data_IF_505377351333
#
_entry.id   IF_505377351333
#
_cell.length_a   1.000
_cell.length_b   1.000
_cell.length_c   1.000
_cell.angle_alpha   90.00
_cell.angle_beta   90.00
_cell.angle_gamma   90.00
#
_symmetry.space_group_name_H-M   'P 1'
#
loop_
_entity.id
_entity.type
_entity.pdbx_description
1 polymer ?
#
# COMPACT_ATOMS: atom_id res chain seq x y z
N UNK A 1 14.22 17.25 9.28
CA UNK A 1 13.47 16.65 8.06
C UNK A 1 14.60 16.50 7.09
N UNK A 2 14.85 15.88 5.66
CA UNK A 2 15.21 15.62 4.66
C UNK A 2 14.62 17.00 3.44
N UNK A 3 15.76 16.77 3.13
CA UNK A 3 15.76 17.83 1.85
C UNK A 3 15.41 16.90 0.43
N UNK A 4 14.27 16.32 0.26
CA UNK A 4 14.22 15.49 -0.50
C UNK A 4 14.49 15.82 -2.40
N UNK A 5 15.36 15.00 -3.06
CA UNK A 5 15.44 15.91 -4.60
C UNK A 5 15.21 14.59 -5.19
N UNK A 6 14.32 14.67 -5.96
CA UNK A 6 14.15 13.55 -6.89
C UNK A 6 15.27 12.98 -7.87
N UNK A 7 15.75 12.26 -8.14
CA UNK A 7 16.84 11.11 -8.73
C UNK A 7 16.20 10.72 -10.00
N UNK A 8 14.91 9.99 -9.83
CA UNK A 8 14.61 8.44 -10.73
C UNK A 8 12.98 8.99 -10.26
N UNK A 9 12.47 8.68 -11.64
CA UNK A 9 10.85 8.51 -11.57
C UNK A 9 10.09 7.73 -12.81
N UNK A 10 10.20 6.68 -12.45
CA UNK A 10 9.73 5.71 -13.49
C UNK A 10 7.69 5.29 -13.31
N UNK A 11 7.43 5.60 -14.35
CA UNK A 11 5.85 4.85 -14.42
C UNK A 11 5.82 3.96 -15.41
N UNK A 12 5.32 2.62 -15.08
CA UNK A 12 4.65 1.42 -15.94
C UNK A 12 3.40 1.01 -15.49
N UNK A 13 2.69 0.66 -16.58
CA UNK A 13 1.33 -0.17 -16.19
C UNK A 13 1.54 -1.20 -16.22
N UNK A 14 0.76 -1.65 -15.13
CA UNK A 14 1.22 -3.33 -14.57
C UNK A 14 -0.40 -4.12 -14.59
N UNK A 15 0.10 -5.23 -15.43
CA UNK A 15 -1.19 -6.63 -16.12
C UNK A 15 -2.25 -6.91 -14.52
N UNK A 16 -0.90 -7.08 -13.88
CA UNK A 16 -1.40 -7.85 -12.45
C UNK A 16 -1.15 -6.81 -10.70
N UNK A 17 -2.33 -6.75 -10.03
CA UNK A 17 -2.06 -5.81 -9.08
C UNK A 17 -1.03 -6.54 -8.20
N UNK A 18 0.11 -5.95 -7.54
CA UNK A 18 1.14 -6.76 -6.79
C UNK A 18 0.71 -7.06 -5.56
N UNK A 19 0.02 -6.33 -4.52
CA UNK A 19 -0.63 -6.63 -3.15
C UNK A 19 -2.34 -6.27 -3.04
N UNK A 20 -2.99 -7.23 -2.33
CA UNK A 20 -4.65 -6.42 -2.13
C UNK A 20 -4.77 -5.69 -1.20
N UNK A 21 -3.65 -4.57 -0.90
CA UNK A 21 -3.40 -3.59 0.29
C UNK A 21 -4.43 -2.47 0.14
N UNK A 22 -4.59 -2.20 -1.07
CA UNK A 22 -5.45 -0.76 -1.44
C UNK A 22 -6.78 -1.33 -1.71
N UNK A 23 -6.92 -2.76 -2.12
CA UNK A 23 -8.67 -3.16 -1.92
C UNK A 23 -9.00 -3.36 0.07
N UNK A 24 -8.28 -4.06 0.47
CA UNK A 24 -8.29 -4.07 2.37
C UNK A 24 -8.92 -2.69 2.67
N UNK A 25 -8.14 -1.33 2.40
CA UNK A 25 -8.58 -0.38 2.53
C UNK A 25 -9.93 0.27 2.34
N UNK A 26 -10.19 -0.26 1.18
CA UNK A 26 -11.59 -0.30 0.36
C UNK A 26 -13.02 -1.02 1.63
N UNK A 27 -12.08 -2.18 1.80
CA UNK A 27 -13.38 -2.90 2.86
C UNK A 27 -13.42 -2.24 4.67
N UNK A 28 -12.51 -1.49 4.71
CA UNK A 28 -11.99 -1.12 6.02
C UNK A 28 -13.06 0.05 6.52
N UNK A 29 -13.55 0.98 5.21
CA UNK A 29 -14.47 2.05 4.65
C UNK A 29 -15.61 1.72 5.17
N UNK A 30 -16.51 0.46 4.81
CA UNK A 30 -17.52 0.38 4.23
C UNK A 30 -18.10 -0.68 5.34
N UNK A 31 -17.73 -1.91 5.78
CA UNK A 31 -17.59 -2.83 6.00
C UNK A 31 -17.58 -2.91 7.82
N UNK A 32 -18.36 -3.16 8.60
CA UNK A 32 -18.52 -2.86 10.30
C UNK A 32 -17.46 -4.94 10.15
N UNK A 33 -16.47 -4.88 11.45
CA UNK A 33 -15.93 -5.97 11.49
C UNK A 33 -16.73 -7.22 11.63
N UNK A 34 -15.89 -8.02 10.82
CA UNK A 34 -17.09 -9.39 11.30
C UNK A 34 -18.61 -9.67 10.34
N UNK A 35 -18.46 -8.48 9.61
CA UNK A 35 -19.66 -8.89 8.68
C UNK A 35 -19.36 -9.53 7.70
N UNK A 36 -18.22 -9.29 6.72
CA UNK A 36 -17.52 -10.23 5.57
C UNK A 36 -17.13 -11.80 6.28
N UNK A 37 -17.58 -12.48 5.69
CA UNK A 37 -16.97 -14.10 6.03
C UNK A 37 -15.49 -14.72 4.46
N UNK A 38 -15.67 -14.07 4.05
CA UNK A 38 -14.99 -14.46 2.60
C UNK A 38 -14.73 -13.18 1.54
N UNK A 39 -13.64 -13.28 0.85
CA UNK A 39 -13.21 -12.21 -0.07
C UNK A 39 -12.77 -13.02 -1.08
N UNK A 40 -13.66 -12.32 -2.51
CA UNK A 40 -13.23 -13.07 -3.93
C UNK A 40 -12.58 -12.12 -4.25
N UNK A 41 -11.06 -11.99 -4.90
CA UNK A 41 -10.32 -10.69 -5.21
C UNK A 41 -9.48 -11.29 -6.46
N UNK A 42 -10.43 -10.46 -7.58
CA UNK A 42 -10.48 -10.92 -9.01
C UNK A 42 -9.84 -9.84 -9.49
N UNK A 43 -8.80 -10.34 -10.40
CA UNK A 43 -7.82 -9.77 -11.09
C UNK A 43 -7.11 -10.33 -12.09
N UNK A 44 -6.14 -10.17 -12.72
CA UNK A 44 -5.43 -10.85 -14.02
C UNK A 44 -3.69 -11.25 -13.43
N UNK A 45 -4.23 -12.14 -12.16
CA UNK A 45 -3.32 -12.65 -11.10
C UNK A 45 -2.05 -13.13 -11.83
N UNK A 46 -0.78 -13.22 -11.45
CA UNK A 46 0.19 -13.54 -11.76
C UNK A 46 0.90 -14.12 -10.35
N UNK A 47 1.77 -15.43 -10.35
CA UNK A 47 2.35 -16.37 -9.48
C UNK A 47 2.65 -15.37 -8.43
N UNK A 48 3.09 -13.85 -8.32
CA UNK A 48 3.49 -13.02 -7.31
C UNK A 48 1.93 -12.28 -6.41
N UNK A 49 1.39 -11.91 -7.43
CA UNK A 49 0.36 -11.32 -7.16
C UNK A 49 -0.54 -12.50 -6.10
N UNK A 50 -0.81 -13.32 -6.93
CA UNK A 50 -1.52 -14.74 -6.19
C UNK A 50 -0.85 -14.90 -4.69
N UNK A 51 0.36 -15.08 -4.46
CA UNK A 51 1.19 -15.36 -3.45
C UNK A 51 1.42 -14.08 -2.47
N UNK A 52 0.82 -12.77 -2.97
CA UNK A 52 0.86 -11.77 -1.97
C UNK A 52 -0.40 -11.96 -0.85
N UNK A 53 -1.04 -12.44 -0.95
CA UNK A 53 -2.40 -13.16 -0.05
C UNK A 53 -1.79 -13.43 1.15
N UNK A 54 -0.65 -14.20 1.41
CA UNK A 54 0.10 -15.11 1.98
C UNK A 54 0.50 -14.17 3.19
N UNK A 55 1.04 -12.87 2.63
CA UNK A 55 1.22 -11.83 3.86
C UNK A 55 0.22 -10.84 4.06
N UNK A 56 -1.04 -10.91 4.03
CA UNK A 56 -2.46 -10.31 4.43
C UNK A 56 -2.29 -10.78 6.04
N UNK A 57 -1.93 -11.80 6.56
CA UNK A 57 -2.15 -12.47 8.40
C UNK A 57 -1.01 -11.41 8.92
N UNK A 58 -0.23 -10.70 8.44
CA UNK A 58 1.20 -10.22 8.86
C UNK A 58 0.52 -8.87 9.11
N UNK A 59 -0.32 -8.60 8.63
CA UNK A 59 -1.05 -7.09 8.94
C UNK A 59 -1.61 -6.82 10.16
N UNK A 60 -1.73 -5.80 10.74
CA UNK A 60 -3.25 -5.52 11.96
C UNK A 60 -4.82 -5.63 11.85
N UNK A 61 -4.71 -5.43 10.18
CA UNK A 61 -6.25 -5.62 9.54
C UNK A 61 -7.23 -6.35 10.00
N UNK A 62 -8.11 -6.91 10.45
CA UNK A 62 -9.18 -7.51 11.06
C UNK A 62 -9.59 -7.92 9.11
N UNK A 63 -9.85 -7.29 8.30
CA UNK A 63 -10.16 -7.57 6.94
C UNK A 63 -9.16 -8.48 6.22
N UNK A 64 -7.77 -8.28 6.55
CA UNK A 64 -6.61 -8.66 6.10
C UNK A 64 -6.53 -10.62 6.87
N UNK A 65 -6.97 -10.78 8.23
CA UNK A 65 -7.09 -12.21 8.25
C UNK A 65 -9.04 -12.59 7.96
N UNK A 66 -9.60 -12.46 6.50
CA UNK A 66 -10.31 -13.54 6.21
C UNK A 66 -10.26 -13.71 5.23
N UNK A 67 -10.53 -14.82 4.53
CA UNK A 67 -10.64 -16.24 3.81
C UNK A 67 -10.40 -15.31 2.35
N UNK A 68 -8.96 -15.28 1.72
CA UNK A 68 -9.52 -14.54 0.43
C UNK A 68 -8.62 -15.63 -0.88
N UNK A 69 -9.74 -15.32 -1.69
CA UNK A 69 -9.53 -16.44 -3.10
C UNK A 69 -9.26 -15.31 -4.27
N UNK A 70 -8.26 -16.00 -4.95
CA UNK A 70 -8.03 -15.35 -6.18
C UNK A 70 -8.86 -15.57 -6.74
N UNK A 71 -9.68 -15.25 -8.00
CA UNK A 71 -10.02 -15.76 -9.24
C UNK A 71 -9.35 -14.83 -10.79
N UNK A 72 -9.19 -15.61 -11.87
CA UNK A 72 -8.81 -14.78 -12.96
C UNK A 72 -9.95 -13.55 -13.23
N UNK A 73 -9.85 -12.89 -14.30
CA UNK A 73 -10.71 -11.98 -14.69
C UNK A 73 -11.60 -12.15 -15.84
N UNK A 74 -11.60 -13.65 -16.13
CA UNK A 74 -12.50 -14.35 -16.97
C UNK A 74 -14.11 -13.74 -16.69
N UNK A 75 -14.19 -13.59 -15.44
CA UNK A 75 -15.64 -13.48 -15.28
C UNK A 75 -16.20 -12.06 -14.65
N UNK A 76 -17.08 -11.74 -15.09
CA UNK A 76 -17.34 -9.60 -14.75
C UNK A 76 -17.63 -10.01 -13.26
N UNK A 77 -17.01 -8.87 -12.31
CA UNK A 77 -17.40 -8.84 -10.99
C UNK A 77 -18.84 -9.11 -10.71
N UNK A 78 -19.60 -8.23 -11.93
CA UNK A 78 -20.90 -7.86 -11.78
C UNK A 78 -21.57 -9.44 -11.87
N UNK A 79 -21.10 -10.56 -12.80
CA UNK A 79 -21.92 -11.44 -13.71
C UNK A 79 -21.45 -12.72 -12.17
N UNK A 80 -20.16 -12.47 -11.57
CA UNK A 80 -20.10 -13.55 -10.54
C UNK A 80 -20.58 -13.08 -8.93
N UNK A 81 -21.23 -12.29 -8.74
CA UNK A 81 -22.42 -11.68 -7.62
C UNK A 81 -23.58 -12.54 -7.96
N UNK A 82 -24.15 -11.94 -9.08
CA UNK A 82 -25.63 -12.55 -9.76
C UNK A 82 -25.47 -14.20 -9.31
N UNK A 83 -24.43 -15.04 -9.69
CA UNK A 83 -24.78 -16.11 -9.54
C UNK A 83 -24.57 -16.53 -8.19
N UNK A 84 -24.37 -15.71 -7.57
CA UNK A 84 -24.17 -16.29 -5.94
C UNK A 84 -25.21 -15.24 -4.80
N UNK A 85 -25.97 -14.69 -5.35
CA UNK A 85 -26.99 -13.81 -4.17
C UNK A 85 -28.14 -14.88 -3.55
N UNK A 86 -28.00 -16.29 -3.48
CA UNK A 86 -29.22 -17.20 -3.36
C UNK A 86 -28.18 -17.95 -2.32
N UNK A 87 -26.94 -17.55 -2.33
CA UNK A 87 -26.08 -18.24 -1.07
C UNK A 87 -26.22 -17.84 0.43
N UNK A 88 -26.15 -18.67 1.69
CA UNK A 88 -26.64 -18.55 2.86
C UNK A 88 -25.20 -17.43 3.00
N UNK A 89 -23.89 -17.35 2.67
CA UNK A 89 -23.00 -16.78 2.69
C UNK A 89 -22.31 -15.91 1.96
N UNK A 90 -22.88 -14.82 1.75
CA UNK A 90 -22.21 -13.89 0.59
C UNK A 90 -20.92 -13.05 0.41
N UNK A 91 -20.20 -13.75 -0.30
CA UNK A 91 -18.95 -13.05 -0.69
C UNK A 91 -18.90 -11.74 -0.90
N UNK A 92 -17.64 -10.80 -0.35
CA UNK A 92 -17.43 -9.43 -0.86
C UNK A 92 -16.48 -10.01 -2.48
N UNK A 93 -17.25 -9.57 -3.18
CA UNK A 93 -16.26 -9.56 -4.22
C UNK A 93 -15.76 -8.36 -5.23
N UNK A 94 -14.43 -8.42 -4.91
CA UNK A 94 -13.18 -7.23 -5.01
C UNK A 94 -12.53 -7.40 -6.40
N UNK A 95 -12.87 -6.49 -7.22
CA UNK A 95 -12.00 -6.31 -8.43
C UNK A 95 -11.00 -5.23 -8.61
N UNK A 96 -9.96 -5.40 -9.71
CA UNK A 96 -8.72 -4.69 -9.58
C UNK A 96 -8.36 -4.59 -10.79
N UNK A 97 -8.51 -3.74 -11.36
CA UNK A 97 -7.64 -3.23 -13.26
C UNK A 97 -7.44 -2.08 -12.76
N UNK A 98 -6.61 -1.98 -14.18
CA UNK A 98 -6.27 -0.47 -14.78
C UNK A 98 -4.53 -0.08 -13.49
N UNK A 99 -3.80 -0.95 -13.26
CA UNK A 99 -3.01 -1.50 -12.38
C UNK A 99 -1.63 -0.34 -12.88
N UNK A 100 -1.19 0.28 -11.98
CA UNK A 100 -0.02 1.03 -12.41
C UNK A 100 0.90 1.71 -11.45
N UNK A 101 2.50 1.19 -11.66
CA UNK A 101 3.51 1.25 -10.60
C UNK A 101 4.23 2.13 -10.89
N UNK A 102 4.32 2.80 -10.02
CA UNK A 102 4.83 3.75 -9.86
C UNK A 102 6.31 3.88 -8.61
N UNK A 103 7.61 4.29 -9.41
CA UNK A 103 8.75 4.03 -8.96
C UNK A 103 9.73 5.09 -8.92
N UNK A 104 9.75 5.80 -7.21
CA UNK A 104 11.00 7.12 -7.50
C UNK A 104 11.63 7.04 -6.67
N UNK A 105 12.83 7.86 -6.94
CA UNK A 105 14.46 7.53 -5.90
C UNK A 105 14.59 8.93 -5.86
N UNK A 106 14.97 9.62 -4.46
CA UNK A 106 15.21 10.71 -3.75
C UNK A 106 16.61 10.46 -3.37
N UNK A 107 17.29 11.60 -3.23
CA UNK A 107 18.33 11.50 -2.69
C UNK A 107 17.97 13.04 -1.87
N UNK A 108 18.68 12.86 -0.25
CA UNK A 108 18.76 14.22 0.51
C UNK A 108 19.80 14.98 0.18
N UNK A 109 19.66 16.56 -0.12
CA UNK A 109 20.61 17.02 -0.03
C UNK A 109 21.19 17.69 0.63
N UNK A 110 21.15 17.35 2.16
CA UNK A 110 21.36 17.67 3.13
C UNK A 110 22.40 16.76 4.23
N UNK A 111 22.14 15.56 3.44
CA UNK A 111 23.25 14.48 3.77
C UNK A 111 24.34 14.60 2.47
N UNK A 112 24.44 15.49 2.25
CA UNK A 112 25.74 15.66 1.03
C UNK A 112 25.56 14.29 -0.02
N UNK A 113 24.05 14.02 -0.19
CA UNK A 113 23.44 13.45 -1.46
C UNK A 113 23.83 11.38 -0.91
N UNK A 114 24.22 11.44 0.32
CA UNK A 114 23.83 10.23 1.23
C UNK A 114 23.12 9.33 1.56
N UNK A 115 22.14 10.10 2.00
CA UNK A 115 20.75 9.59 2.05
C UNK A 115 19.76 9.63 1.15
N UNK A 116 18.98 8.25 0.92
CA UNK A 116 17.90 7.90 0.12
C UNK A 116 16.72 7.63 0.14
N UNK A 117 15.89 7.65 -0.46
CA UNK A 117 14.48 7.35 -0.42
C UNK A 117 13.77 6.96 -1.15
N UNK A 118 13.79 5.47 -1.47
CA UNK A 118 13.12 4.56 -2.41
C UNK A 118 11.70 4.26 -2.01
N UNK A 119 10.71 5.04 -2.85
CA UNK A 119 9.36 4.88 -3.06
C UNK A 119 8.71 3.69 -4.43
N UNK A 120 7.86 3.06 -3.86
CA UNK A 120 6.97 2.08 -4.90
C UNK A 120 5.51 2.38 -4.07
N UNK A 121 4.91 2.93 -5.10
CA UNK A 121 3.86 3.21 -5.35
C UNK A 121 2.81 2.57 -6.42
N UNK A 122 1.79 2.30 -6.19
CA UNK A 122 0.83 1.19 -6.84
C UNK A 122 -0.62 1.79 -6.71
N UNK A 123 -0.95 2.63 -7.84
CA UNK A 123 -2.29 2.93 -7.81
C UNK A 123 -3.01 1.53 -8.86
N UNK A 124 -4.35 1.40 -8.38
CA UNK A 124 -5.43 0.82 -9.02
C UNK A 124 -7.01 1.13 -9.20
N UNK A 125 -7.77 0.88 -10.56
CA UNK A 125 -9.51 1.14 -9.87
C UNK A 125 -9.57 -0.21 -9.96
N UNK A 126 -10.39 0.10 -8.17
CA UNK A 126 -11.09 -0.96 -7.46
C UNK A 126 -13.08 -1.13 -8.06
N UNK A 127 -13.10 -2.24 -8.10
CA UNK A 127 -14.64 -2.55 -8.13
C UNK A 127 -15.14 -3.38 -6.82
N UNK A 128 -15.64 -3.19 -6.29
CA UNK A 128 -16.45 -3.77 -5.03
C UNK A 128 -17.75 -4.00 -5.35
N UNK A 129 -18.41 -5.42 -4.85
CA UNK A 129 -19.27 -5.65 -5.10
C UNK A 129 -20.11 -6.54 -3.91
N UNK A 130 -21.01 -6.24 -3.05
CA UNK A 130 -21.58 -7.27 -2.16
C UNK A 130 -22.85 -7.54 -2.31
N UNK A 131 -23.66 -8.81 -2.71
CA UNK A 131 -24.23 -9.08 -3.09
C UNK A 131 -25.37 -9.15 -2.23
N UNK A 132 -25.96 -8.69 -0.92
CA UNK A 132 -26.31 -8.87 0.04
C UNK A 132 -28.06 -8.25 -0.08
N UNK A 133 -28.67 -9.61 0.16
CA UNK A 133 -30.41 -8.83 -0.01
C UNK A 133 -30.95 -8.25 0.87
N UNK A 134 -30.08 -7.76 2.10
CA UNK A 134 -30.89 -6.76 3.19
C UNK A 134 -30.08 -5.34 2.69
N UNK A 135 -28.97 -5.46 2.26
CA UNK A 135 -28.27 -4.76 2.26
C UNK A 135 -26.94 -4.47 0.81
N UNK A 136 -27.51 -4.41 -0.08
CA UNK A 136 -26.40 -4.97 -1.63
C UNK A 136 -25.84 -3.79 -1.80
N UNK A 137 -24.85 -3.60 -2.22
CA UNK A 137 -23.55 -2.64 -1.95
C UNK A 137 -22.45 -2.61 -3.37
N UNK A 138 -22.63 -1.76 -4.09
CA UNK A 138 -21.50 -1.69 -5.38
C UNK A 138 -20.94 -0.41 -5.18
N UNK A 139 -19.37 -0.32 -5.68
CA UNK A 139 -18.40 0.91 -5.23
C UNK A 139 -17.59 1.10 -6.38
N UNK A 140 -17.17 1.58 -6.97
CA UNK A 140 -15.75 1.91 -7.89
C UNK A 140 -15.05 2.91 -7.49
N UNK A 141 -13.85 2.25 -7.11
CA UNK A 141 -12.85 3.66 -6.33
C UNK A 141 -11.74 3.61 -6.64
N UNK A 142 -10.42 4.13 -6.61
CA UNK A 142 -9.20 3.98 -6.80
C UNK A 142 -8.17 3.65 -5.44
N UNK A 143 -7.85 3.00 -5.60
CA UNK A 143 -7.08 2.18 -4.55
C UNK A 143 -5.34 2.76 -5.19
N UNK A 144 -4.71 3.18 -3.65
CA UNK A 144 -3.27 3.69 -3.87
C UNK A 144 -2.77 3.24 -2.55
N UNK A 145 -1.85 2.45 -2.73
CA UNK A 145 -0.90 1.73 -1.90
C UNK A 145 0.87 1.94 -2.13
N UNK A 146 1.54 2.38 -0.99
CA UNK A 146 2.91 2.42 -1.25
C UNK A 146 3.77 1.96 -0.24
N UNK A 147 4.97 1.76 -0.53
CA UNK A 147 6.17 1.24 0.48
C UNK A 147 7.36 2.26 0.31
N UNK A 148 7.83 2.99 1.25
CA UNK A 148 8.97 4.18 1.41
C UNK A 148 9.98 2.88 2.18
N UNK A 149 11.03 3.16 1.51
CA UNK A 149 12.37 2.82 1.90
C UNK A 149 13.84 3.65 2.55
N UNK A 150 13.81 4.30 3.09
CA UNK A 150 14.64 5.27 3.62
C UNK A 150 15.76 4.65 4.29
N UNK A 151 17.44 4.69 3.51
CA UNK A 151 18.56 4.34 3.81
C UNK A 151 19.40 5.36 3.74
N UNK A 152 20.84 4.50 4.23
CA UNK A 152 22.06 5.99 4.22
C UNK A 152 22.73 4.40 2.94
N UNK A 153 23.66 5.48 2.19
CA UNK A 153 24.25 4.93 0.89
C UNK A 153 23.76 3.63 0.35
N UNK A 154 23.57 3.07 1.07
CA UNK A 154 22.87 1.39 0.04
C UNK A 154 21.95 0.94 1.41
N UNK A 155 21.27 0.22 0.57
CA UNK A 155 19.49 -0.42 1.21
C UNK A 155 20.39 -1.62 1.49
N UNK A 156 21.12 -1.82 2.58
CA UNK A 156 21.44 -2.95 2.94
C UNK A 156 21.09 -2.98 4.88
N UNK A 157 20.77 -4.44 5.26
CA UNK A 157 20.50 -4.77 6.51
C UNK A 157 21.50 -3.82 7.86
N UNK A 158 20.98 -2.79 8.26
CA UNK A 158 22.09 -2.03 9.48
C UNK A 158 22.04 -0.69 8.84
N UNK A 159 21.75 -0.74 7.57
CA UNK A 159 21.77 0.71 7.15
C UNK A 159 20.41 1.10 6.48
N UNK A 160 19.61 0.91 6.47
CA UNK A 160 18.05 1.88 6.89
C UNK A 160 17.63 2.13 8.22
N UNK A 161 17.29 3.30 7.37
CA UNK A 161 16.14 4.06 8.48
C UNK A 161 15.46 4.21 8.79
N UNK A 162 14.44 3.91 7.67
CA UNK A 162 12.90 3.48 7.74
C UNK A 162 12.86 2.73 6.70
N UNK A 163 11.52 1.84 7.64
CA UNK A 163 10.72 0.98 6.08
C UNK A 163 9.39 1.23 6.49
N UNK A 164 8.14 2.06 5.75
CA UNK A 164 7.03 2.15 6.26
C UNK A 164 6.05 1.52 4.73
N UNK A 165 5.51 1.48 5.21
CA UNK A 165 4.00 1.07 3.87
C UNK A 165 2.23 1.79 4.41
N UNK A 166 1.60 1.88 3.29
CA UNK A 166 0.60 2.32 3.77
C UNK A 166 -0.56 1.64 2.43
N UNK A 167 -1.51 1.41 2.72
CA UNK A 167 -2.52 1.99 4.11
C UNK A 167 -2.27 0.44 5.07
N UNK A 168 -2.12 1.27 6.42
CA UNK A 168 -2.58 0.00 7.22
C UNK A 168 -3.49 0.79 8.10
N UNK A 169 -5.18 0.17 8.57
CA UNK A 169 -6.08 0.72 8.94
C UNK A 169 -5.99 2.56 8.61
N UNK A 170 -5.89 3.00 7.17
CA UNK A 170 -5.95 4.32 6.94
C UNK A 170 -4.54 5.12 7.09
N UNK A 171 -3.38 4.44 7.69
CA UNK A 171 -2.77 5.04 8.24
C UNK A 171 -1.32 4.64 7.63
N UNK A 172 -0.34 5.36 8.00
CA UNK A 172 1.24 4.80 7.30
C UNK A 172 1.82 4.06 8.78
N UNK A 173 1.75 2.78 8.56
CA UNK A 173 2.70 1.94 9.32
C UNK A 173 4.18 1.94 9.04
N UNK A 174 5.40 2.02 10.12
CA UNK A 174 6.70 2.12 10.26
C UNK A 174 6.41 0.42 10.42
N UNK A 175 7.45 -0.23 10.20
CA UNK A 175 7.70 -1.23 9.83
C UNK A 175 9.23 -1.56 10.88
N UNK A 176 9.72 -0.51 10.19
CA UNK A 176 11.42 -0.13 10.44
C UNK A 176 11.81 1.39 11.02
N UNK A 177 11.59 1.56 11.84
CA UNK A 177 12.01 2.94 12.40
C UNK A 177 13.67 2.78 13.20
N UNK A 178 14.82 3.25 12.57
CA UNK A 178 16.51 3.03 13.58
C UNK A 178 17.02 4.13 14.00
N UNK A 179 15.81 4.94 14.99
CA UNK A 179 16.04 6.03 15.72
C UNK A 179 17.69 6.09 15.94
N UNK A 180 18.36 4.72 16.82
CA UNK A 180 19.87 4.63 17.44
C UNK A 180 20.53 5.40 16.21
N UNK A 181 20.45 4.53 15.22
CA UNK A 181 21.16 4.82 13.74
C UNK A 181 21.20 6.01 13.34
N UNK A 182 20.32 6.87 12.82
CA UNK A 182 19.85 8.14 12.73
C UNK A 182 21.00 9.21 14.08
N UNK A 183 20.84 8.88 14.78
CA UNK A 183 21.38 9.70 16.38
C UNK A 183 23.15 9.49 16.49
N UNK A 184 23.16 8.47 16.25
CA UNK A 184 24.61 7.98 15.49
C UNK A 184 25.24 8.73 14.24
N UNK A 185 24.40 8.31 13.29
CA UNK A 185 24.86 9.75 11.74
C UNK A 185 24.77 11.35 12.33
N UNK A 186 23.88 11.73 12.84
CA UNK A 186 23.68 13.17 13.03
C UNK A 186 24.82 13.14 14.44
N UNK A 187 25.13 12.45 15.38
CA UNK A 187 26.68 12.73 15.93
C UNK A 187 27.75 12.67 15.59
N UNK A 188 28.26 11.98 14.27
CA UNK A 188 28.69 12.31 13.83
C UNK A 188 28.99 12.81 12.40
N UNK A 189 28.18 13.77 12.40
CA UNK A 189 27.60 14.60 11.53
C UNK A 189 27.63 14.59 10.23
N UNK A 190 27.16 13.08 9.82
CA UNK A 190 27.07 12.28 8.76
C UNK A 190 25.87 13.05 8.11
N UNK A 191 25.14 13.11 9.08
CA UNK A 191 22.76 14.12 8.78
C UNK A 191 23.09 15.35 9.17
N UNK A 192 22.48 16.02 8.61
CA UNK A 192 22.54 17.59 9.25
C UNK A 192 21.13 18.07 10.56
N UNK A 193 21.46 18.72 11.46
CA UNK A 193 20.32 19.36 12.42
C UNK A 193 19.80 20.48 11.65
N UNK A 194 18.25 20.36 12.00
CA UNK A 194 17.82 21.42 11.24
C UNK A 194 17.94 22.84 11.83
N UNK A 195 18.15 23.66 11.33
CA UNK A 195 17.34 25.30 12.82
C UNK A 195 15.91 24.75 12.91
N UNK A 196 15.68 25.15 14.21
CA UNK A 196 14.31 24.88 14.78
C UNK A 196 13.17 25.36 13.57
N UNK A 197 12.75 24.79 12.57
CA UNK A 197 11.06 25.16 12.07
C UNK A 197 10.21 24.23 13.26
N UNK A 198 9.26 24.67 13.67
CA UNK A 198 8.11 24.24 14.32
C UNK A 198 7.53 23.11 13.20
N UNK A 199 8.17 21.83 13.34
CA UNK A 199 7.11 20.39 12.65
C UNK A 199 6.50 19.96 13.53
N UNK A 200 5.75 19.84 12.24
CA UNK A 200 3.83 19.37 12.88
C UNK A 200 4.44 17.88 12.59
N UNK A 201 4.29 17.12 13.15
CA UNK A 201 4.73 15.29 12.90
C UNK A 201 3.71 14.74 12.03
N UNK A 202 2.55 15.45 11.69
CA UNK A 202 1.20 15.17 11.01
C UNK A 202 1.56 15.36 9.55
N UNK A 203 2.45 16.17 9.54
CA UNK A 203 2.62 16.75 7.73
C UNK A 203 3.70 16.35 7.24
N UNK A 204 3.76 15.12 6.75
CA UNK A 204 4.28 14.13 5.71
C UNK A 204 4.06 14.65 4.68
N UNK A 205 4.98 15.79 3.92
CA UNK A 205 5.21 16.60 2.66
C UNK A 205 6.44 15.31 1.86
N UNK A 206 5.16 14.22 1.22
CA UNK A 206 6.03 13.53 0.21
C UNK A 206 6.11 14.82 -0.93
N UNK A 207 6.92 14.50 -1.06
CA UNK A 207 7.07 15.57 -2.73
C UNK A 207 6.16 15.02 -3.73
N UNK A 208 4.89 15.78 -4.10
CA UNK A 208 3.83 15.37 -4.88
C UNK A 208 4.66 15.17 -6.21
N UNK A 209 4.06 13.66 -6.11
CA UNK A 209 4.31 12.76 -7.49
C UNK A 209 3.77 13.25 -8.77
N UNK A 210 3.91 13.62 -10.22
CA UNK A 210 3.48 14.43 -10.69
C UNK A 210 1.97 13.42 -10.99
N UNK A 211 0.63 13.74 -11.67
CA UNK A 211 -0.28 13.19 -12.49
C UNK A 211 0.32 12.37 -13.57
#
# INVERSE_FOLDING_TARGET
MHDWKRLFHLRLPLSAPLTPLAELDAILDKFPRNSLKQILWVANHNLFSSFSIALLPLLPNWEAHLPWQTLPTTASVVELAKGRQNQSEIPLIIGADQNQLQIALFVDSNSSNRCFQLVLMQTSRIRSVYASRQTPWAQESRGMTWVSLVFYQLPLPGRILSLAVFPVYQTRRALIDNHEYVEQLLAEKFLATRPEQIFDPYTFDFPDLPE
#
